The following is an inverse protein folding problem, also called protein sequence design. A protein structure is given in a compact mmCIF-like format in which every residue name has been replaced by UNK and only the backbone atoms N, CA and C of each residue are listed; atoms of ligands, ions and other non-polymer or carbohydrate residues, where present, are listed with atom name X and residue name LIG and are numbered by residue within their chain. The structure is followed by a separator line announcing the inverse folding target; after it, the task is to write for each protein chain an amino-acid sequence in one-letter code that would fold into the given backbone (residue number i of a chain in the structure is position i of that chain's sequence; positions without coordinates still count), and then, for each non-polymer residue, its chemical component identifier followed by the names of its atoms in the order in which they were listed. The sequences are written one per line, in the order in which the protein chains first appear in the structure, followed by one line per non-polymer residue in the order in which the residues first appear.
data_IF_455292206931
#
_entry.id   IF_455292206931
#
_cell.length_a   1.000
_cell.length_b   1.000
_cell.length_c   1.000
_cell.angle_alpha   90.00
_cell.angle_beta   90.00
_cell.angle_gamma   90.00
#
_symmetry.space_group_name_H-M   'P 1'
#
loop_
_entity.id
_entity.type
_entity.pdbx_description
1 polymer ?
#
# COMPACT_ATOMS: atom_id res chain seq x y z
N UNK A 1 53.03 33.85 -14.40
CA UNK A 1 51.61 33.82 -14.93
C UNK A 1 51.40 31.96 -15.40
N UNK A 2 52.27 31.12 -15.86
CA UNK A 2 51.72 29.61 -15.77
C UNK A 2 51.46 29.12 -14.52
N UNK A 3 52.44 29.14 -13.35
CA UNK A 3 51.90 28.93 -12.02
C UNK A 3 50.62 28.84 -11.42
N UNK A 4 50.06 29.87 -11.68
CA UNK A 4 48.31 30.80 -11.30
C UNK A 4 47.27 29.86 -12.34
N UNK A 5 47.81 29.52 -13.62
CA UNK A 5 47.17 28.82 -14.75
C UNK A 5 46.90 27.24 -13.69
N UNK A 6 47.54 26.85 -13.73
CA UNK A 6 48.20 25.54 -13.02
C UNK A 6 47.07 25.05 -11.96
N UNK A 7 47.34 25.90 -10.96
CA UNK A 7 46.31 26.11 -9.90
C UNK A 7 44.89 26.59 -10.33
N UNK A 8 44.69 26.89 -10.79
CA UNK A 8 43.27 27.23 -11.31
C UNK A 8 42.72 26.21 -12.19
N UNK A 9 43.42 24.96 -12.98
CA UNK A 9 42.98 23.62 -13.53
C UNK A 9 42.77 22.98 -12.46
N UNK A 10 44.16 22.92 -11.68
CA UNK A 10 43.89 21.70 -10.58
C UNK A 10 42.42 22.48 -9.75
N UNK A 11 42.03 23.15 -9.26
CA UNK A 11 41.05 23.98 -8.73
C UNK A 11 40.04 23.50 -9.37
N UNK A 12 40.01 23.59 -10.46
CA UNK A 12 38.33 23.42 -11.01
C UNK A 12 38.00 22.02 -11.47
N UNK A 13 38.97 21.06 -11.43
CA UNK A 13 39.13 19.88 -11.78
C UNK A 13 38.92 18.99 -10.21
N UNK A 14 39.61 19.91 -9.21
CA UNK A 14 38.69 19.30 -8.07
C UNK A 14 37.05 19.36 -7.64
N UNK A 15 36.54 20.22 -8.15
CA UNK A 15 35.16 21.13 -8.09
C UNK A 15 34.67 20.74 -8.96
N UNK A 16 34.66 20.17 -10.07
CA UNK A 16 33.90 19.06 -10.74
C UNK A 16 33.84 17.56 -10.64
N UNK A 17 35.10 17.10 -9.90
CA UNK A 17 34.95 15.86 -9.65
C UNK A 17 34.57 15.65 -7.90
N UNK A 18 34.30 16.62 -7.63
CA UNK A 18 33.43 16.95 -6.23
C UNK A 18 32.00 17.34 -6.59
N UNK A 19 31.67 17.36 -7.27
CA UNK A 19 29.95 17.67 -8.02
C UNK A 19 29.58 16.78 -8.76
N UNK A 20 31.05 15.66 -9.67
CA UNK A 20 30.38 14.85 -10.27
C UNK A 20 30.17 13.61 -9.73
N UNK A 21 30.89 13.45 -8.47
CA UNK A 21 30.12 12.04 -7.41
C UNK A 21 29.37 12.43 -7.35
N UNK A 22 28.35 13.14 -7.31
CA UNK A 22 27.29 14.11 -6.06
C UNK A 22 25.99 13.12 -6.94
N UNK A 23 25.98 13.08 -8.46
CA UNK A 23 25.14 12.61 -9.44
C UNK A 23 24.64 11.05 -9.66
N UNK A 24 25.50 10.06 -8.98
CA UNK A 24 25.49 8.55 -9.03
C UNK A 24 24.98 7.89 -8.04
N UNK A 25 24.13 8.43 -7.11
CA UNK A 25 23.78 7.99 -6.10
C UNK A 25 21.94 7.96 -6.35
N UNK A 26 21.55 7.22 -6.31
CA UNK A 26 19.82 7.19 -6.92
C UNK A 26 19.07 7.54 -5.39
N UNK A 27 19.02 8.99 -4.92
CA UNK A 27 18.98 9.38 -3.73
C UNK A 27 17.79 8.66 -3.11
N UNK A 28 17.69 7.78 -2.22
CA UNK A 28 17.18 6.93 -1.58
C UNK A 28 16.14 8.44 -0.44
N UNK A 29 15.40 8.02 -0.28
CA UNK A 29 14.24 9.08 0.22
C UNK A 29 14.28 8.69 1.52
N UNK A 30 14.58 8.29 2.97
CA UNK A 30 14.47 7.63 3.99
C UNK A 30 13.80 8.69 5.20
N UNK A 31 12.36 8.29 5.93
CA UNK A 31 11.88 9.50 6.63
C UNK A 31 11.85 8.30 7.96
N UNK A 32 12.72 8.84 9.07
CA UNK A 32 12.51 7.96 10.23
C UNK A 32 13.54 6.56 9.95
N UNK A 33 13.92 6.07 9.07
CA UNK A 33 14.87 5.76 9.18
C UNK A 33 16.22 5.44 8.42
N UNK A 34 17.51 5.12 8.95
CA UNK A 34 18.76 5.65 8.79
C UNK A 34 19.38 4.61 7.78
N UNK A 35 18.63 3.75 7.36
CA UNK A 35 18.99 2.22 6.11
C UNK A 35 17.90 2.52 5.45
N UNK A 36 17.73 3.71 4.52
CA UNK A 36 16.72 3.25 3.48
C UNK A 36 16.81 2.09 2.25
N UNK A 37 15.83 1.14 2.12
CA UNK A 37 15.91 0.25 1.09
C UNK A 37 15.44 0.31 0.27
N UNK A 38 14.17 1.08 0.19
CA UNK A 38 13.74 1.63 -1.39
C UNK A 38 13.68 3.11 -1.73
N UNK A 39 13.40 3.46 -3.39
CA UNK A 39 13.13 5.09 -2.89
C UNK A 39 12.99 5.70 -2.33
N UNK A 40 11.64 5.16 -1.86
CA UNK A 40 11.24 6.42 -1.04
C UNK A 40 11.06 4.76 0.41
N UNK A 41 10.98 5.34 1.57
CA UNK A 41 11.12 4.17 2.60
C UNK A 41 10.67 5.05 4.07
N UNK A 42 9.44 4.77 4.37
CA UNK A 42 8.75 5.12 5.58
C UNK A 42 8.99 4.63 6.44
N UNK A 43 9.62 4.62 7.50
CA UNK A 43 9.61 3.81 8.98
C UNK A 43 8.81 4.78 10.34
N UNK A 44 7.80 4.37 10.79
CA UNK A 44 6.88 5.04 11.32
C UNK A 44 7.72 4.83 13.10
N UNK A 45 8.03 3.52 13.10
CA UNK A 45 8.30 3.48 14.59
C UNK A 45 9.37 3.41 15.07
N UNK A 46 10.32 3.39 13.69
CA UNK A 46 12.06 4.05 13.94
C UNK A 46 12.41 2.29 14.76
N UNK A 47 11.73 0.96 14.24
CA UNK A 47 12.59 -0.23 14.81
C UNK A 47 13.29 -0.94 14.11
N UNK A 48 14.00 -0.76 13.42
CA UNK A 48 14.50 -0.76 11.85
C UNK A 48 16.17 -0.40 13.22
N UNK A 49 16.84 -1.78 12.75
CA UNK A 49 18.26 -1.89 13.34
C UNK A 49 19.33 -1.04 11.72
N UNK A 50 20.39 -1.08 12.29
CA UNK A 50 21.67 -0.35 11.11
C UNK A 50 21.49 -1.77 10.07
N UNK A 51 21.42 -2.78 10.36
CA UNK A 51 21.22 -4.26 9.44
C UNK A 51 20.22 -5.08 9.40
N UNK A 52 18.50 -4.68 10.19
CA UNK A 52 17.89 -5.83 9.78
C UNK A 52 17.21 -4.63 9.85
N UNK A 53 15.99 -4.59 8.81
CA UNK A 53 14.21 -4.03 8.52
C UNK A 53 13.20 -4.82 9.23
N UNK A 54 12.92 -4.79 9.54
CA UNK A 54 11.22 -4.97 10.44
C UNK A 54 10.40 -4.65 9.39
N UNK A 55 9.58 -5.88 8.88
CA UNK A 55 8.22 -5.68 7.98
C UNK A 55 6.97 -4.63 7.82
N UNK A 56 7.07 -4.24 8.87
CA UNK A 56 5.81 -3.05 8.90
C UNK A 56 6.14 -1.48 8.54
N UNK A 57 6.84 -1.41 7.56
CA UNK A 57 6.99 -0.44 6.91
C UNK A 57 6.15 0.38 5.67
N UNK A 58 6.51 1.76 5.19
CA UNK A 58 5.90 1.75 3.89
C UNK A 58 7.29 2.02 3.00
N UNK A 59 7.12 1.42 1.66
CA UNK A 59 8.03 1.48 0.94
C UNK A 59 7.88 2.15 -0.64
N UNK A 60 8.17 2.79 -1.41
CA UNK A 60 7.98 2.74 -3.05
C UNK A 60 9.02 2.52 -3.53
N UNK A 61 9.64 1.24 -4.59
CA UNK A 61 10.55 0.78 -5.03
C UNK A 61 10.95 1.68 -6.21
N UNK A 62 12.01 1.28 -6.70
CA UNK A 62 12.85 1.49 -7.86
C UNK A 62 11.60 1.35 -8.89
N UNK A 63 10.96 0.61 -9.36
CA UNK A 63 10.10 -0.48 -10.17
C UNK A 63 8.74 0.15 -9.99
N UNK A 64 8.22 1.03 -9.37
CA UNK A 64 7.41 1.70 -8.62
C UNK A 64 6.19 1.06 -8.03
N UNK A 65 6.41 -0.23 -7.15
CA UNK A 65 5.68 -0.99 -6.10
C UNK A 65 5.59 -0.45 -5.14
N UNK A 66 3.94 0.18 -4.67
CA UNK A 66 4.44 0.19 -3.34
C UNK A 66 4.35 -0.84 -2.30
N UNK A 67 4.80 -0.85 -1.30
CA UNK A 67 4.64 -1.54 0.20
C UNK A 67 3.77 -1.32 1.15
N UNK A 68 3.27 -1.79 1.70
CA UNK A 68 2.40 -1.57 3.46
C UNK A 68 2.84 -2.99 4.13
N UNK A 69 3.87 -2.91 5.19
CA UNK A 69 4.04 -3.86 6.08
C UNK A 69 4.49 -4.85 5.29
N UNK A 70 5.73 -4.16 4.07
CA UNK A 70 6.10 -5.38 3.66
C UNK A 70 7.69 -4.58 3.10
N UNK A 71 8.63 -4.64 3.09
CA UNK A 71 9.68 -3.95 2.42
C UNK A 71 10.24 -4.55 0.73
N UNK A 72 9.95 -5.71 0.55
CA UNK A 72 9.66 -6.26 -0.77
C UNK A 72 8.38 -6.43 -1.35
N UNK A 73 7.93 -5.46 -1.82
CA UNK A 73 6.93 -5.91 -2.36
C UNK A 73 6.76 -6.90 -3.60
N UNK A 74 6.01 -7.51 -4.35
CA UNK A 74 5.83 -8.24 -5.06
C UNK A 74 5.05 -7.86 -6.42
N UNK A 75 4.15 -7.62 -5.79
CA UNK A 75 2.85 -6.87 -7.17
C UNK A 75 2.91 -4.96 -6.78
N UNK A 76 2.13 -4.44 -8.09
CA UNK A 76 2.56 -2.61 -8.11
C UNK A 76 1.75 -2.49 -6.69
N UNK A 77 0.71 -2.85 -5.92
CA UNK A 77 0.50 -3.23 -4.40
C UNK A 77 0.05 -4.51 -3.37
N UNK A 78 1.61 -4.28 -2.90
CA UNK A 78 1.29 -5.13 -2.00
C UNK A 78 0.92 -4.95 -0.39
N UNK A 79 0.07 -4.99 0.49
CA UNK A 79 -0.26 -4.92 1.81
C UNK A 79 -0.32 -6.07 2.79
N UNK A 80 0.80 -6.30 3.69
CA UNK A 80 0.58 -7.54 4.77
C UNK A 80 -0.03 -7.16 5.99
N UNK A 81 -1.30 -7.36 5.92
CA UNK A 81 -1.87 -6.89 7.38
C UNK A 81 -3.76 -7.00 7.13
N UNK A 82 -4.16 -6.79 7.83
CA UNK A 82 -5.71 -5.91 7.82
C UNK A 82 -6.11 -5.31 7.04
N UNK A 83 -6.58 -4.62 6.39
CA UNK A 83 -7.28 -3.60 5.30
C UNK A 83 -8.90 -3.21 6.11
N UNK A 84 -8.65 -1.86 6.18
CA UNK A 84 -10.32 -1.02 6.23
C UNK A 84 -10.14 -0.15 5.16
N UNK A 85 -11.36 -0.47 4.74
CA UNK A 85 -12.09 0.75 4.11
C UNK A 85 -12.92 0.82 4.00
N UNK A 86 -13.52 2.58 3.80
CA UNK A 86 -14.53 3.08 4.79
C UNK A 86 -15.17 3.88 3.81
N UNK A 87 -16.56 3.70 3.12
CA UNK A 87 -16.37 4.39 1.45
C UNK A 87 -18.00 4.92 2.21
N UNK A 88 -18.53 4.28 2.62
CA UNK A 88 -20.17 4.57 2.97
C UNK A 88 -21.09 3.52 2.67
N UNK A 89 -20.43 2.95 1.96
CA UNK A 89 -21.32 1.12 1.48
C UNK A 89 -20.95 -0.05 2.42
N UNK A 90 -20.11 0.45 3.69
CA UNK A 90 -20.25 -1.38 4.31
C UNK A 90 -21.71 -1.35 5.20
N UNK A 91 -21.45 -2.72 5.24
CA UNK A 91 -22.50 -3.16 6.29
C UNK A 91 -22.80 -4.39 6.64
N UNK A 92 -23.28 -4.95 7.39
CA UNK A 92 -22.75 -6.20 8.22
C UNK A 92 -23.23 -7.29 6.93
N UNK A 93 -22.82 -8.33 6.69
CA UNK A 93 -22.33 -9.59 5.72
C UNK A 93 -22.10 -9.12 4.38
N UNK A 94 -21.82 -7.49 4.46
CA UNK A 94 -20.96 -6.99 2.74
C UNK A 94 -19.72 -7.78 2.39
N UNK A 95 -19.39 -8.27 1.35
CA UNK A 95 -18.22 -8.87 0.61
C UNK A 95 -17.80 -7.44 -0.43
N UNK A 96 -16.41 -7.72 -0.40
CA UNK A 96 -15.65 -6.41 -0.79
C UNK A 96 -15.52 -7.74 -2.76
N UNK A 97 -16.39 -6.57 -3.93
CA UNK A 97 -16.03 -7.31 -4.82
C UNK A 97 -16.16 -6.03 -5.75
N UNK A 98 -15.30 -6.60 -6.55
CA UNK A 98 -15.05 -6.03 -8.24
C UNK A 98 -16.23 -5.50 -9.02
N UNK A 99 -16.61 -4.51 -9.65
CA UNK A 99 -17.87 -3.76 -10.33
C UNK A 99 -17.00 -4.14 -11.97
N UNK A 100 -17.69 -4.39 -12.78
CA UNK A 100 -17.97 -4.24 -14.28
C UNK A 100 -16.10 -3.25 -15.13
N UNK A 101 -15.80 -2.31 -14.41
CA UNK A 101 -15.24 -1.00 -14.44
C UNK A 101 -14.12 -1.56 -13.44
N UNK A 102 -13.91 -2.68 -12.53
CA UNK A 102 -12.69 -3.22 -11.55
C UNK A 102 -13.09 -2.42 -10.49
N UNK A 103 -13.51 -1.64 -10.18
CA UNK A 103 -14.40 -1.12 -8.87
C UNK A 103 -14.18 -1.50 -8.06
N UNK A 104 -13.63 -1.42 -6.11
CA UNK A 104 -13.95 -1.74 -5.04
C UNK A 104 -15.29 -1.40 -4.62
N UNK A 105 -16.16 -2.70 -4.43
CA UNK A 105 -17.31 -2.20 -4.03
C UNK A 105 -17.95 -3.09 -3.19
N UNK A 106 -18.36 -2.26 -1.70
CA UNK A 106 -19.10 -3.42 -0.89
C UNK A 106 -20.38 -3.75 -1.50
N UNK A 107 -20.27 -5.41 -1.61
CA UNK A 107 -21.92 -5.55 -2.18
C UNK A 107 -22.46 -6.80 -1.70
N UNK A 108 -23.63 -7.00 -1.22
CA UNK A 108 -24.61 -8.45 -0.68
C UNK A 108 -23.94 -9.21 -1.29
N UNK A 109 -23.55 -10.33 -0.57
CA UNK A 109 -23.42 -11.52 -1.86
C UNK A 109 -25.03 -12.07 -1.93
N UNK A 110 -24.85 -12.91 -2.80
CA UNK A 110 -26.22 -13.50 -3.42
C UNK A 110 -26.71 -14.43 -2.59
N UNK A 111 -27.60 -14.47 -1.57
CA UNK A 111 -27.24 -15.65 -0.75
C UNK A 111 -28.53 -16.99 -1.38
N UNK A 112 -27.99 -18.30 -1.94
CA UNK A 112 -28.69 -19.38 -2.21
C UNK A 112 -30.23 -19.41 -1.39
N UNK A 113 -30.98 -19.14 -1.78
CA UNK A 113 -32.31 -19.77 -1.12
C UNK A 113 -32.53 -21.25 -0.83
N UNK A 114 -32.47 -22.04 0.10
CA UNK A 114 -32.71 -22.81 0.34
C UNK A 114 -34.03 -23.26 -0.13
N UNK A 115 -34.53 -23.94 -0.98
CA UNK A 115 -35.52 -24.68 -1.47
C UNK A 115 -35.84 -25.73 -0.62
N UNK A 116 -36.83 -25.42 0.46
CA UNK A 116 -37.83 -26.16 1.27
C UNK A 116 -38.59 -26.70 0.41
N UNK A 117 -38.75 -28.43 0.20
CA UNK A 117 -40.00 -28.97 -0.72
C UNK A 117 -40.54 -28.59 -1.97
N UNK A 118 -40.18 -27.68 -2.79
CA UNK A 118 -39.98 -27.40 -4.16
C UNK A 118 -40.60 -25.43 -4.00
N UNK A 119 -40.59 -24.65 -2.43
CA UNK A 119 -40.95 -23.62 -2.09
C UNK A 119 -40.04 -22.79 -2.22
N UNK A 120 -40.37 -21.40 -3.06
CA UNK A 120 -39.30 -20.66 -2.72
C UNK A 120 -39.84 -19.12 -1.49
N UNK A 121 -39.26 -19.62 -0.82
CA UNK A 121 -39.90 -18.58 0.64
C UNK A 121 -40.12 -16.90 -0.59
N UNK A 122 -41.56 -16.11 0.04
CA UNK A 122 -42.15 -15.79 -0.91
C UNK A 122 -41.65 -13.86 -0.61
N UNK A 123 -40.56 -13.48 0.69
CA UNK A 123 -39.99 -12.39 0.79
C UNK A 123 -38.93 -12.10 0.57
N UNK A 124 -38.70 -11.24 -0.26
CA UNK A 124 -37.39 -10.65 -0.61
C UNK A 124 -36.41 -9.87 0.36
N UNK A 125 -37.15 -9.55 1.48
CA UNK A 125 -36.65 -8.53 2.19
C UNK A 125 -35.76 -9.00 3.63
N UNK A 126 -35.87 -10.05 3.85
CA UNK A 126 -35.12 -10.71 5.51
C UNK A 126 -34.11 -11.71 5.40
N UNK A 127 -33.33 -11.99 4.44
CA UNK A 127 -32.29 -12.87 4.48
C UNK A 127 -30.66 -11.92 4.49
N UNK A 128 -30.08 -11.34 5.62
CA UNK A 128 -29.28 -11.02 5.74
C UNK A 128 -28.13 -12.17 5.81
N UNK A 129 -26.79 -12.38 5.22
CA UNK A 129 -25.80 -13.63 4.65
C UNK A 129 -25.57 -14.05 6.05
N UNK A 130 -25.70 -13.52 7.17
CA UNK A 130 -25.47 -14.16 8.57
C UNK A 130 -26.97 -15.22 8.85
N UNK A 131 -27.82 -15.25 8.18
CA UNK A 131 -28.95 -16.34 8.44
C UNK A 131 -30.07 -15.08 9.11
N UNK A 132 -29.98 -13.65 9.80
CA UNK A 132 -30.98 -13.58 10.46
C UNK A 132 -31.92 -12.72 9.51
N UNK A 133 -33.08 -12.98 9.63
CA UNK A 133 -34.14 -11.89 9.26
C UNK A 133 -33.78 -10.49 10.14
N UNK A 134 -34.30 -9.48 9.20
CA UNK A 134 -34.20 -8.03 10.20
C UNK A 134 -35.13 -8.17 11.70
N UNK A 135 -34.31 -7.66 12.60
CA UNK A 135 -35.48 -7.74 13.74
C UNK A 135 -37.18 -6.76 13.34
N UNK A 136 -38.06 -7.32 13.70
CA UNK A 136 -39.31 -6.59 13.26
C UNK A 136 -39.03 -5.11 13.58
N UNK A 137 -39.24 -4.51 12.70
CA UNK A 137 -39.67 -3.29 12.64
C UNK A 137 -40.64 -2.96 13.42
N UNK A 138 -40.64 -2.45 14.72
CA UNK A 138 -41.89 -1.88 15.49
C UNK A 138 -42.25 -0.69 15.20
N UNK A 139 -43.44 -1.06 14.91
CA UNK A 139 -44.38 0.12 14.62
C UNK A 139 -44.75 1.39 16.25
#
# INVERSE_FOLDING_TARGET
MKKKINSLKTSLLLLTWLFGVAVLQAQQTGINTKNPQTVLHVDAKKDNSPVIQEADDFVVTSSGNVGIGTISPTHKLDIRGKIQIIDGGQQVGSVLTSNASGLAIWNHPAVSKTIVNGVYPATSSDILPDGYTNPPKDS
#
